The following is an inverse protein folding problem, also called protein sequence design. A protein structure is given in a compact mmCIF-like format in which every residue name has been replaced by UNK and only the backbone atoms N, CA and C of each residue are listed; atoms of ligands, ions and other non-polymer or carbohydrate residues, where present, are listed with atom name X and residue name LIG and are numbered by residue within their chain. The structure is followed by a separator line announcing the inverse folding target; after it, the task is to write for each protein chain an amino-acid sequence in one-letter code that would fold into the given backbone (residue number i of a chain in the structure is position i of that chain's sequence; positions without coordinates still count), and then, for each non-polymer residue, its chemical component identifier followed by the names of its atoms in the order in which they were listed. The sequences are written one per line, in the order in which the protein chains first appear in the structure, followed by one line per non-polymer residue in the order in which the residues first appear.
data_IF_231113127253
#
_entry.id   IF_231113127253
#
_cell.length_a   1.000
_cell.length_b   1.000
_cell.length_c   1.000
_cell.angle_alpha   90.00
_cell.angle_beta   90.00
_cell.angle_gamma   90.00
#
_symmetry.space_group_name_H-M   'P 1'
#
loop_
_entity.id
_entity.type
_entity.pdbx_description
1 polymer ?
#
# COMPACT_ATOMS: atom_id res chain seq x y z
N UNK A 1 6.26 12.94 -19.08
CA UNK A 1 5.33 12.58 -18.22
C UNK A 1 3.88 12.94 -18.81
N UNK A 2 2.62 11.96 -19.51
CA UNK A 2 1.38 12.83 -20.02
C UNK A 2 0.79 13.13 -18.98
N UNK A 3 0.08 13.92 -19.35
CA UNK A 3 -1.33 14.53 -18.45
C UNK A 3 -2.20 13.37 -17.72
N UNK A 4 -1.95 12.78 -18.52
CA UNK A 4 -3.50 10.96 -18.32
C UNK A 4 -2.72 10.61 -17.13
N UNK A 5 -1.39 10.37 -17.32
CA UNK A 5 -0.05 9.47 -16.03
C UNK A 5 -0.35 10.38 -14.81
N UNK A 6 -0.09 11.56 -14.62
CA UNK A 6 -0.55 12.73 -13.68
C UNK A 6 -1.64 12.73 -13.24
N UNK A 7 -2.98 12.65 -13.79
CA UNK A 7 -4.11 12.22 -13.39
C UNK A 7 -4.58 11.25 -12.35
N UNK A 8 -4.61 9.79 -13.21
CA UNK A 8 -4.26 8.54 -12.28
C UNK A 8 -3.56 8.57 -11.24
N UNK A 9 -2.18 9.27 -11.01
CA UNK A 9 -1.22 8.98 -9.82
C UNK A 9 -2.09 10.26 -8.95
N UNK A 10 -2.59 11.03 -9.33
CA UNK A 10 -3.54 11.87 -8.27
C UNK A 10 -4.75 11.74 -7.45
N UNK A 11 -5.00 10.67 -7.80
CA UNK A 11 -6.11 9.90 -6.71
C UNK A 11 -6.01 9.16 -5.72
N UNK A 12 -5.93 9.38 -4.91
CA UNK A 12 -5.92 8.64 -3.48
C UNK A 12 -7.07 7.43 -3.26
N UNK A 13 -6.40 6.13 -3.91
CA UNK A 13 -6.97 5.12 -4.34
C UNK A 13 -5.99 4.89 -2.96
N UNK A 14 -7.33 4.87 -2.00
CA UNK A 14 -7.59 3.90 -0.90
C UNK A 14 -7.27 2.24 -0.86
N UNK A 15 -6.39 1.40 -0.51
CA UNK A 15 -6.85 -0.05 -0.80
C UNK A 15 -7.83 -0.68 0.67
N UNK A 16 -9.34 -0.83 0.35
CA UNK A 16 -9.65 -1.08 1.47
C UNK A 16 -9.70 -2.43 0.94
N UNK A 17 -9.54 -3.58 2.03
CA UNK A 17 -9.17 -5.06 1.79
C UNK A 17 -9.83 -5.73 2.98
N UNK A 18 -11.19 -4.77 3.40
CA UNK A 18 -12.23 -5.44 4.37
C UNK A 18 -13.38 -6.21 3.24
N UNK A 19 -13.15 -6.10 2.03
CA UNK A 19 -14.16 -7.37 1.33
C UNK A 19 -13.49 -8.62 1.34
N UNK A 20 -12.15 -8.14 0.79
CA UNK A 20 -11.53 -9.76 0.90
C UNK A 20 -11.02 -10.45 2.15
N UNK A 21 -11.00 -9.55 3.06
CA UNK A 21 -11.34 -10.70 4.68
C UNK A 21 -12.22 -10.85 5.25
N UNK A 22 -13.44 -10.44 5.03
CA UNK A 22 -15.03 -10.41 5.08
C UNK A 22 -15.06 -12.35 4.49
N UNK A 23 -15.00 -12.08 3.09
CA UNK A 23 -15.75 -12.75 1.77
C UNK A 23 -14.87 -14.02 1.49
N UNK A 24 -13.47 -13.63 2.05
CA UNK A 24 -12.67 -14.83 1.53
C UNK A 24 -11.61 -15.34 3.21
N UNK A 25 -11.97 -14.85 3.84
CA UNK A 25 -11.47 -14.73 5.09
C UNK A 25 -9.96 -14.36 4.63
N UNK A 26 -9.18 -13.23 3.96
CA UNK A 26 -8.25 -12.89 3.97
C UNK A 26 -7.42 -12.74 5.10
N UNK A 27 -6.45 -13.00 5.60
CA UNK A 27 -5.65 -12.55 6.47
C UNK A 27 -4.03 -12.06 6.31
N UNK A 28 -3.90 -10.84 5.97
CA UNK A 28 -2.75 -10.19 5.88
C UNK A 28 -1.60 -10.60 6.81
N UNK A 29 -0.50 -11.71 6.11
CA UNK A 29 0.45 -11.88 6.57
C UNK A 29 1.69 -10.75 7.54
N UNK A 30 1.39 -9.62 6.93
CA UNK A 30 2.23 -8.78 7.65
C UNK A 30 0.54 -7.54 7.52
N UNK A 31 0.97 -7.12 8.98
CA UNK A 31 -0.15 -5.58 8.50
C UNK A 31 0.28 -4.04 8.03
N UNK A 32 -0.16 -3.67 7.49
CA UNK A 32 -0.28 -1.71 6.69
C UNK A 32 1.10 -1.42 7.98
N UNK A 33 0.97 -1.11 9.16
CA UNK A 33 2.01 -1.07 10.00
C UNK A 33 3.26 -1.21 10.34
N UNK A 34 3.61 -2.69 10.40
CA UNK A 34 4.64 -3.42 10.22
C UNK A 34 5.42 -3.21 8.21
N UNK A 35 4.76 -3.52 7.58
CA UNK A 35 4.95 -2.90 6.70
C UNK A 35 5.83 -1.48 6.19
N UNK A 36 5.17 -0.68 6.73
CA UNK A 36 5.63 0.73 6.90
C UNK A 36 6.52 0.65 7.43
N UNK A 37 7.18 0.24 8.55
CA UNK A 37 8.33 0.13 9.65
C UNK A 37 9.35 -0.32 8.60
N UNK A 38 8.95 -1.91 7.98
CA UNK A 38 9.82 -2.39 7.40
C UNK A 38 10.75 -1.36 6.37
N UNK A 39 9.73 -0.56 5.51
CA UNK A 39 9.59 0.31 4.64
C UNK A 39 10.61 1.71 4.90
N UNK A 40 10.59 1.94 6.22
CA UNK A 40 11.18 2.59 6.58
C UNK A 40 12.64 2.67 6.76
N UNK A 41 13.03 1.62 7.51
CA UNK A 41 14.04 0.71 7.73
C UNK A 41 15.07 0.56 6.38
N UNK A 42 14.39 0.12 5.11
CA UNK A 42 15.07 -0.03 4.18
C UNK A 42 15.45 0.94 3.40
N UNK A 43 14.67 2.15 3.64
CA UNK A 43 15.39 3.45 3.24
C UNK A 43 16.23 4.04 3.82
N UNK A 44 16.29 3.61 5.47
CA UNK A 44 17.44 4.58 5.99
C UNK A 44 18.69 3.90 5.88
N UNK A 45 18.74 2.41 5.33
CA UNK A 45 19.89 1.80 4.86
C UNK A 45 20.36 1.80 3.61
N UNK A 46 19.60 2.62 2.71
CA UNK A 46 20.03 2.97 1.11
C UNK A 46 20.34 4.43 0.89
N UNK A 47 20.65 4.92 2.31
CA UNK A 47 21.03 6.29 2.40
C UNK A 47 23.18 5.99 2.86
#
# INVERSE_FOLDING_TARGET
MTRFVANELAKSHWFDISAAQNDLGYIPGVSTEDGLKRLESWLKNRS
#
